data_IF_500618993792
#
_entry.id   IF_500618993792
#
_cell.length_a   1.000
_cell.length_b   1.000
_cell.length_c   1.000
_cell.angle_alpha   90.00
_cell.angle_beta   90.00
_cell.angle_gamma   90.00
#
_symmetry.space_group_name_H-M   'P 1'
#
loop_
_entity.id
_entity.type
_entity.pdbx_description
1 polymer ?
#
# COMPACT_ATOMS: atom_id res chain seq x y z
N UNK A 1 0.80 -6.84 -20.25
CA UNK A 1 -0.98 -6.63 -20.66
C UNK A 1 -1.02 -5.63 -22.40
N UNK A 2 -1.52 -6.73 -23.19
CA UNK A 2 -1.27 -5.74 -24.10
C UNK A 2 -2.57 -4.65 -23.87
N UNK A 3 -2.22 -3.73 -23.81
CA UNK A 3 -3.00 -2.18 -23.88
C UNK A 3 -3.82 -2.38 -25.45
N UNK A 4 -4.82 -3.02 -25.51
CA UNK A 4 -5.42 -2.66 -27.06
C UNK A 4 -5.84 -1.40 -26.65
N UNK A 5 -5.58 -0.02 -26.53
CA UNK A 5 -5.72 1.25 -26.59
C UNK A 5 -5.61 1.96 -27.80
N UNK A 6 -5.81 1.08 -29.09
CA UNK A 6 -6.24 1.00 -30.62
C UNK A 6 -6.90 0.59 -31.23
N UNK A 7 -8.02 1.97 -31.72
CA UNK A 7 -9.01 1.51 -31.98
C UNK A 7 -10.33 3.43 -31.87
N UNK A 8 -9.93 3.98 -32.84
CA UNK A 8 -10.43 5.54 -32.70
C UNK A 8 -9.30 6.60 -32.37
N UNK A 9 -9.03 7.12 -33.66
CA UNK A 9 -7.68 8.08 -33.53
C UNK A 9 -8.51 9.81 -32.43
N UNK A 10 -9.79 9.83 -32.33
CA UNK A 10 -9.80 11.01 -31.57
C UNK A 10 -10.71 10.53 -30.12
N UNK A 11 -10.68 9.41 -29.57
CA UNK A 11 -11.04 9.40 -28.16
C UNK A 11 -10.08 9.75 -27.35
N UNK A 12 -10.91 10.69 -26.09
CA UNK A 12 -10.03 10.61 -24.85
C UNK A 12 -10.31 9.15 -24.03
N UNK A 13 -9.46 8.58 -23.78
CA UNK A 13 -9.97 7.57 -22.65
C UNK A 13 -9.79 7.82 -21.30
N UNK A 14 -11.16 7.56 -20.38
CA UNK A 14 -11.33 8.00 -19.39
C UNK A 14 -10.88 6.47 -18.19
N UNK A 15 -9.36 6.88 -17.96
CA UNK A 15 -8.79 5.92 -17.01
C UNK A 15 -8.95 6.20 -15.55
N UNK A 16 -9.46 5.10 -14.76
CA UNK A 16 -9.59 5.40 -13.70
C UNK A 16 -8.89 4.54 -12.98
N UNK A 17 -8.24 5.46 -11.40
CA UNK A 17 -7.36 4.59 -10.48
C UNK A 17 -7.95 4.55 -9.12
N UNK A 18 -8.39 3.34 -8.42
CA UNK A 18 -8.88 3.48 -7.48
C UNK A 18 -8.03 3.23 -6.41
N UNK A 19 -7.84 3.32 -4.87
CA UNK A 19 -7.21 2.73 -4.12
C UNK A 19 -8.39 1.98 -2.77
N UNK A 20 -8.42 1.25 -2.21
CA UNK A 20 -9.05 0.68 -0.87
C UNK A 20 -9.43 1.45 -0.09
N UNK A 21 -10.53 1.53 0.51
CA UNK A 21 -11.30 2.00 1.65
C UNK A 21 -10.71 1.58 2.93
N UNK A 22 -10.44 0.25 3.19
CA UNK A 22 -10.16 -0.12 4.10
C UNK A 22 -8.25 -0.16 4.60
N UNK A 23 -8.13 -1.13 4.99
CA UNK A 23 -6.78 -0.72 5.89
C UNK A 23 -5.87 -1.02 4.49
N UNK A 24 -4.76 -0.63 4.15
CA UNK A 24 -3.78 -1.41 3.07
C UNK A 24 -2.71 -2.06 3.69
N UNK A 25 -2.70 -3.18 2.61
CA UNK A 25 -1.49 -3.85 2.77
C UNK A 25 -0.20 -3.09 2.35
N UNK A 26 -0.27 -2.64 0.61
CA UNK A 26 0.59 -1.90 0.70
C UNK A 26 0.46 -0.42 -0.42
N UNK A 27 0.43 0.87 0.75
CA UNK A 27 -0.39 1.92 0.16
C UNK A 27 0.16 2.99 -1.09
N UNK A 28 1.59 2.36 -1.49
CA UNK A 28 2.12 2.80 -2.59
C UNK A 28 1.83 1.95 -3.87
N UNK A 29 1.15 0.79 -3.79
CA UNK A 29 0.63 -0.30 -5.32
C UNK A 29 -0.24 0.34 -6.06
N UNK A 30 -1.75 0.82 -5.64
CA UNK A 30 -2.48 1.64 -6.66
C UNK A 30 -1.29 2.75 -7.17
N UNK A 31 -0.78 3.23 -6.50
CA UNK A 31 -0.39 4.77 -6.91
C UNK A 31 0.47 4.24 -8.24
N UNK A 32 1.54 3.27 -8.21
CA UNK A 32 2.80 2.79 -9.04
C UNK A 32 1.91 2.35 -10.59
N UNK A 33 0.78 1.93 -10.46
CA UNK A 33 0.11 1.15 -11.16
C UNK A 33 -0.55 3.10 -11.97
N UNK A 34 -0.91 3.12 -11.21
CA UNK A 34 -1.22 4.62 -11.72
C UNK A 34 -0.47 5.44 -12.58
N UNK A 35 0.89 5.90 -12.13
CA UNK A 35 2.27 6.37 -12.20
C UNK A 35 2.67 5.71 -13.64
N UNK A 36 3.14 4.10 -13.69
CA UNK A 36 3.39 3.81 -14.44
C UNK A 36 2.55 3.50 -15.88
N UNK A 37 1.08 3.74 -15.82
CA UNK A 37 0.74 3.47 -17.14
C UNK A 37 0.47 5.24 -17.51
N UNK A 38 0.66 5.70 -16.82
CA UNK A 38 1.02 7.48 -17.42
C UNK A 38 2.37 7.24 -18.00
N UNK A 39 3.17 7.15 -17.39
CA UNK A 39 4.51 7.22 -17.94
C UNK A 39 4.60 5.53 -18.87
N UNK A 40 4.13 4.87 -19.54
CA UNK A 40 4.13 4.57 -20.37
C UNK A 40 2.87 5.01 -21.61
N UNK A 41 2.02 5.70 -21.51
CA UNK A 41 1.49 6.35 -22.11
C UNK A 41 2.04 7.70 -22.88
N UNK A 42 2.66 8.69 -22.13
CA UNK A 42 3.98 9.49 -22.41
C UNK A 42 4.88 8.84 -23.42
N UNK A 43 5.21 7.35 -23.19
CA UNK A 43 6.27 6.97 -24.05
C UNK A 43 6.32 6.46 -25.15
N UNK A 44 5.01 6.09 -25.09
CA UNK A 44 4.13 6.01 -26.75
C UNK A 44 3.44 6.99 -27.06
N UNK A 45 3.40 8.42 -26.71
CA UNK A 45 2.85 9.07 -27.44
C UNK A 45 1.71 9.56 -27.58
N UNK A 46 1.14 9.31 -26.51
CA UNK A 46 -0.52 8.87 -26.19
C UNK A 46 -1.19 9.51 -25.27
N UNK A 47 -0.12 10.22 -24.36
CA UNK A 47 -0.59 10.82 -23.26
C UNK A 47 -1.74 11.51 -23.25
N UNK A 48 -1.78 12.34 -24.24
CA UNK A 48 -2.81 13.30 -24.34
C UNK A 48 -3.83 12.74 -24.79
N UNK A 49 -4.37 11.46 -24.79
CA UNK A 49 -5.50 10.83 -25.30
C UNK A 49 -5.92 9.88 -24.01
N UNK A 50 -5.47 10.36 -23.04
CA UNK A 50 -5.91 9.65 -21.85
C UNK A 50 -6.26 10.91 -20.92
N UNK A 51 -7.20 10.93 -20.32
CA UNK A 51 -8.00 11.39 -18.64
C UNK A 51 -7.82 10.70 -17.39
N UNK A 52 -6.63 10.69 -16.90
CA UNK A 52 -6.59 9.90 -15.86
C UNK A 52 -7.01 10.32 -14.46
N UNK A 53 -7.43 9.86 -13.68
CA UNK A 53 -8.10 9.91 -12.17
C UNK A 53 -7.97 9.22 -11.30
N UNK A 54 -6.92 9.88 -10.34
CA UNK A 54 -7.13 9.13 -8.85
C UNK A 54 -7.80 8.99 -8.26
N UNK A 55 -8.72 8.24 -7.45
CA UNK A 55 -9.72 8.47 -6.32
C UNK A 55 -9.39 7.49 -5.18
N UNK A 56 -9.29 8.23 -3.76
CA UNK A 56 -8.70 7.54 -2.78
C UNK A 56 -9.73 7.99 -1.72
N UNK A 57 -10.36 6.60 -0.80
CA UNK A 57 -11.03 7.33 0.71
C UNK A 57 -9.88 7.53 1.61
N UNK A 58 -8.95 8.22 1.35
CA UNK A 58 -8.16 8.29 2.68
C UNK A 58 -8.19 9.91 2.62
N UNK A 59 -7.76 10.82 3.54
CA UNK A 59 -7.89 12.34 3.30
C UNK A 59 -6.45 12.79 2.96
N UNK A 60 -5.43 12.01 2.43
CA UNK A 60 -4.38 12.62 2.18
C UNK A 60 -3.96 11.41 0.77
N UNK A 61 -3.23 11.70 -0.12
CA UNK A 61 -2.68 10.69 -1.34
C UNK A 61 -1.82 9.62 -0.95
N UNK A 62 -0.73 10.11 0.30
CA UNK A 62 -0.17 9.16 0.73
C UNK A 62 -0.01 9.49 2.73
N UNK A 63 -0.02 8.80 3.22
CA UNK A 63 0.16 9.05 4.68
C UNK A 63 0.76 8.75 5.38
N UNK A 64 2.35 9.21 4.85
CA UNK A 64 3.58 9.36 5.23
C UNK A 64 4.05 10.68 5.19
N UNK A 65 4.35 11.64 5.88
CA UNK A 65 4.66 12.96 5.78
C UNK A 65 5.29 13.36 4.93
N UNK A 66 6.54 12.36 4.99
CA UNK A 66 8.06 12.80 4.69
C UNK A 66 7.98 13.00 2.78
N UNK A 67 7.22 11.29 2.21
CA UNK A 67 6.98 11.25 0.83
C UNK A 67 5.96 11.87 0.46
N UNK A 68 4.99 12.59 0.80
CA UNK A 68 3.27 12.64 0.83
C UNK A 68 3.78 14.71 -0.20
N UNK A 69 4.53 14.95 0.12
CA UNK A 69 5.10 16.59 -0.49
C UNK A 69 5.37 16.05 -2.03
N UNK A 70 6.17 15.13 -2.22
CA UNK A 70 7.13 15.23 -3.41
C UNK A 70 6.40 14.12 -4.64
N UNK A 71 4.86 13.38 -3.94
CA UNK A 71 4.26 12.46 -4.74
C UNK A 71 3.12 13.51 -5.03
N UNK A 72 2.71 14.55 -4.53
CA UNK A 72 1.43 15.11 -4.39
C UNK A 72 2.42 15.99 -5.95
N UNK A 73 3.52 16.81 -5.94
CA UNK A 73 4.16 17.27 -6.89
C UNK A 73 4.12 16.46 -7.96
N UNK A 74 4.35 15.46 -7.92
CA UNK A 74 4.66 14.02 -9.51
C UNK A 74 3.07 13.89 -10.17
N UNK A 75 2.08 14.24 -9.14
CA UNK A 75 0.91 13.85 -9.76
C UNK A 75 0.64 15.51 -10.08
N UNK A 76 0.61 16.40 -9.71
CA UNK A 76 0.40 17.82 -10.22
C UNK A 76 1.16 18.28 -11.81
N UNK A 77 2.35 17.38 -11.58
CA UNK A 77 3.17 17.50 -12.81
C UNK A 77 2.77 17.14 -13.93
N UNK A 78 2.15 15.45 -13.68
CA UNK A 78 1.69 14.92 -14.43
C UNK A 78 0.10 14.66 -15.18
N UNK A 79 -0.31 16.36 -14.69
CA UNK A 79 -2.01 16.30 -14.84
C UNK A 79 -2.69 15.26 -14.49
N UNK A 80 -2.31 14.55 -13.42
CA UNK A 80 -3.39 13.43 -12.56
C UNK A 80 -4.23 13.67 -11.60
N UNK A 81 -5.34 14.12 -11.33
CA UNK A 81 -6.47 15.01 -10.75
C UNK A 81 -6.75 13.62 -9.42
N UNK A 82 -6.68 14.15 -8.12
CA UNK A 82 -6.40 13.69 -7.16
C UNK A 82 -7.98 13.72 -6.46
N UNK A 83 -8.88 12.80 -6.31
CA UNK A 83 -9.96 12.96 -5.62
C UNK A 83 -9.78 12.00 -3.91
N UNK A 84 -9.71 13.02 -3.39
CA UNK A 84 -9.52 12.68 -1.73
C UNK A 84 -11.37 12.45 -1.11
N UNK A 85 -11.29 11.50 -0.01
CA UNK A 85 -12.36 10.94 0.72
C UNK A 85 -13.39 10.66 -0.21
N UNK A 86 -12.78 9.97 -0.94
CA UNK A 86 -13.62 8.93 -1.92
C UNK A 86 -13.82 7.34 -1.64
N UNK A 87 -14.29 7.03 -1.63
CA UNK A 87 -14.24 5.00 -1.57
C UNK A 87 -15.19 4.74 -3.13
N UNK A 88 -15.23 4.00 -3.63
CA UNK A 88 -16.05 3.01 -4.20
C UNK A 88 -17.09 2.37 -3.62
N UNK A 89 -18.48 2.65 -3.77
CA UNK A 89 -19.75 1.68 -3.56
C UNK A 89 -19.47 0.19 -4.44
N UNK A 90 -19.29 0.26 -5.34
CA UNK A 90 -19.45 -0.66 -6.83
C UNK A 90 -19.21 -0.27 -7.97
N UNK A 91 -19.08 -1.27 -8.64
CA UNK A 91 -18.90 -1.17 -10.28
C UNK A 91 -19.67 -2.23 -10.88
N UNK A 92 -20.58 -0.99 -12.22
CA UNK A 92 -21.40 -2.17 -13.10
C UNK A 92 -20.09 -2.53 -14.17
N UNK A 93 -19.82 -3.44 -14.67
CA UNK A 93 -19.14 -3.89 -15.83
C UNK A 93 -20.08 -3.68 -17.16
N UNK A 94 -20.93 -4.28 -16.87
CA UNK A 94 -21.85 -3.58 -18.23
C UNK A 94 -21.82 -2.68 -18.71
N UNK A 95 -22.38 -1.43 -17.58
CA UNK A 95 -22.62 0.21 -18.31
C UNK A 95 -21.14 1.00 -18.41
N UNK A 96 -19.91 -0.18 -18.02
CA UNK A 96 -18.68 0.47 -18.01
C UNK A 96 -18.72 1.79 -16.81
N UNK A 97 -19.58 1.43 -15.55
CA UNK A 97 -19.14 2.76 -14.44
C UNK A 97 -19.01 1.95 -13.09
N UNK A 98 -18.62 3.39 -12.44
CA UNK A 98 -17.92 3.33 -11.28
C UNK A 98 -18.93 3.48 -10.20
N UNK A 99 -19.28 3.36 -9.32
CA UNK A 99 -20.59 3.72 -8.32
C UNK A 99 -19.40 4.50 -6.93
N UNK A 100 -19.46 5.84 -6.25
CA UNK A 100 -18.29 6.27 -5.59
C UNK A 100 -19.17 7.13 -4.57
N UNK A 101 -18.75 7.07 -3.44
CA UNK A 101 -19.46 7.88 -2.23
C UNK A 101 -18.30 8.84 -1.94
N UNK A 102 -18.40 10.38 -1.67
CA UNK A 102 -17.61 11.35 -1.89
C UNK A 102 -17.94 11.30 0.11
N UNK A 103 -17.39 11.65 1.18
CA UNK A 103 -16.82 11.52 2.33
C UNK A 103 -17.10 12.97 3.06
N UNK A 104 -17.17 13.73 3.32
CA UNK A 104 -17.15 15.19 4.26
C UNK A 104 -17.54 14.90 5.43
N UNK A 105 -16.73 15.93 6.30
CA UNK A 105 -17.42 15.61 7.99
C UNK A 105 -17.42 17.63 7.51
N UNK A 106 -18.49 17.54 8.38
CA UNK A 106 -18.99 19.01 8.81
C UNK A 106 -19.41 18.93 10.18
N UNK A 107 -18.44 19.46 10.98
CA UNK A 107 -18.65 19.59 12.51
C UNK A 107 -18.64 18.24 12.69
N UNK A 108 -19.59 17.46 13.57
CA UNK A 108 -19.39 16.12 14.11
C UNK A 108 -20.15 15.18 13.13
N UNK A 109 -21.06 16.01 12.40
CA UNK A 109 -21.85 14.87 10.82
C UNK A 109 -21.43 14.90 9.77
N UNK A 110 -21.28 13.68 9.49
CA UNK A 110 -20.75 12.89 8.33
C UNK A 110 -21.50 13.16 6.97
N UNK A 111 -21.47 13.64 6.20
CA UNK A 111 -21.97 13.57 5.15
C UNK A 111 -21.32 13.05 3.97
N UNK A 112 -22.16 12.10 2.93
CA UNK A 112 -21.85 11.00 2.36
C UNK A 112 -23.08 11.28 0.94
N UNK A 113 -21.64 11.89 0.23
CA UNK A 113 -22.22 11.82 -1.34
C UNK A 113 -22.34 10.91 -2.44
N UNK A 114 -23.55 10.55 -2.99
CA UNK A 114 -22.79 9.44 -4.30
C UNK A 114 -22.65 10.01 -5.68
N UNK A 115 -22.27 9.71 -6.19
CA UNK A 115 -21.93 9.90 -7.64
C UNK A 115 -20.98 8.84 -8.89
N UNK A 116 -21.46 9.00 -9.89
CA UNK A 116 -21.44 7.94 -10.43
C UNK A 116 -20.03 8.36 -12.28
N UNK A 117 -19.25 7.49 -12.04
CA UNK A 117 -18.16 7.93 -13.23
C UNK A 117 -18.34 6.82 -14.26
N UNK A 118 -18.31 7.07 -15.25
CA UNK A 118 -17.81 6.33 -16.88
C UNK A 118 -16.40 5.91 -16.58
N UNK A 119 -15.93 4.80 -17.37
CA UNK A 119 -15.01 4.77 -17.48
C UNK A 119 -14.46 3.27 -19.04
N UNK A 120 -13.22 3.82 -19.64
CA UNK A 120 -13.04 2.90 -20.77
C UNK A 120 -11.96 2.17 -20.08
N UNK A 121 -11.17 2.22 -19.21
CA UNK A 121 -10.21 1.94 -18.24
C UNK A 121 -10.39 1.79 -16.59
N UNK A 122 -10.22 1.03 -15.92
CA UNK A 122 -10.44 0.67 -14.50
C UNK A 122 -9.38 -0.34 -13.66
N UNK A 123 -8.67 0.47 -12.76
CA UNK A 123 -7.68 0.32 -12.27
C UNK A 123 -8.57 -0.33 -10.63
N UNK A 124 -8.84 -1.16 -10.37
CA UNK A 124 -9.92 -1.40 -9.05
C UNK A 124 -8.84 -1.66 -7.71
N UNK A 125 -8.98 -1.29 -6.52
CA UNK A 125 -8.57 -1.70 -5.53
C UNK A 125 -9.24 -2.43 -4.47
N UNK A 126 -9.64 -3.52 -4.28
CA UNK A 126 -10.98 -4.09 -3.50
C UNK A 126 -10.47 -3.48 -2.38
N UNK A 127 -11.85 -3.85 -0.84
CA UNK A 127 -11.33 -4.06 0.17
C UNK A 127 -10.50 -5.32 0.46
N UNK A 128 -9.82 -4.97 1.58
CA UNK A 128 -9.17 -5.86 2.29
C UNK A 128 -9.38 -6.24 3.36
N UNK A 129 -9.35 -7.95 3.72
CA UNK A 129 -9.44 -8.25 5.03
C UNK A 129 -8.57 -9.71 5.23
N UNK A 130 -8.50 -10.17 6.27
CA UNK A 130 -7.89 -10.86 7.16
C UNK A 130 -8.48 -12.35 6.55
N UNK A 131 -8.36 -13.53 6.12
CA UNK A 131 -8.87 -14.79 5.72
C UNK A 131 -10.05 -15.16 6.96
N UNK A 132 -10.97 -15.61 6.73
CA UNK A 132 -12.13 -15.82 7.07
C UNK A 132 -11.83 -16.61 8.13
N UNK A 133 -10.99 -17.83 8.04
CA UNK A 133 -10.89 -19.02 9.19
C UNK A 133 -10.04 -17.87 10.56
N UNK A 134 -9.57 -16.69 10.51
CA UNK A 134 -8.90 -15.84 11.15
C UNK A 134 -9.98 -15.34 11.84
N UNK A 135 -11.04 -14.91 11.66
CA UNK A 135 -12.51 -14.57 11.84
C UNK A 135 -13.01 -15.74 12.54
N UNK A 136 -13.27 -16.83 12.15
CA UNK A 136 -14.00 -17.60 12.65
C UNK A 136 -13.37 -18.49 13.98
N UNK A 137 -11.89 -18.71 14.04
CA UNK A 137 -10.85 -18.72 15.13
C UNK A 137 -11.22 -18.09 16.12
N UNK A 138 -11.53 -17.10 15.97
CA UNK A 138 -11.47 -16.13 16.91
C UNK A 138 -9.97 -15.61 17.53
N UNK A 139 -9.22 -15.26 16.34
CA UNK A 139 -7.92 -14.99 16.44
C UNK A 139 -7.66 -13.55 16.07
N UNK A 140 -8.98 -12.54 15.73
CA UNK A 140 -9.26 -11.91 14.92
C UNK A 140 -8.96 -10.53 16.16
N UNK A 141 -9.27 -8.87 15.67
CA UNK A 141 -9.17 -8.08 16.47
C UNK A 141 -10.61 -7.88 16.70
N UNK A 142 -11.24 -8.08 17.81
CA UNK A 142 -12.92 -7.87 18.40
C UNK A 142 -13.10 -6.18 17.90
N UNK A 143 -12.36 -5.20 18.17
CA UNK A 143 -12.59 -3.64 19.07
C UNK A 143 -11.59 -2.95 18.34
N UNK A 144 -11.51 -1.94 17.97
CA UNK A 144 -10.76 -0.66 17.81
C UNK A 144 -11.15 -0.46 16.28
N UNK A 145 -10.31 -0.10 15.33
CA UNK A 145 -10.27 0.00 13.82
C UNK A 145 -9.72 -0.89 12.91
N UNK A 146 -8.78 -1.92 13.78
CA UNK A 146 -8.62 -3.38 13.22
C UNK A 146 -9.67 -4.55 13.14
N UNK A 147 -10.75 -4.20 13.60
CA UNK A 147 -12.12 -5.33 14.46
C UNK A 147 -12.71 -5.55 12.54
N UNK A 148 -13.01 -4.85 12.00
CA UNK A 148 -13.88 -4.72 10.90
C UNK A 148 -13.36 -5.78 9.41
N UNK A 149 -12.19 -5.56 9.89
CA UNK A 149 -11.12 -6.51 8.82
C UNK A 149 -10.54 -7.45 9.32
N UNK A 150 -10.39 -7.99 10.53
CA UNK A 150 -10.47 -9.71 11.04
C UNK A 150 -8.71 -9.92 11.46
N UNK A 151 -8.16 -8.75 11.19
CA UNK A 151 -6.77 -8.97 11.58
C UNK A 151 -6.44 -9.57 13.12
N UNK A 152 -5.01 -10.67 12.43
CA UNK A 152 -4.85 -10.92 14.55
C UNK A 152 -4.54 -10.67 15.00
N UNK A 153 -4.77 -10.65 16.19
CA UNK A 153 -4.95 -9.72 17.32
C UNK A 153 -3.77 -9.84 17.87
N UNK A 154 -2.82 -9.76 17.55
CA UNK A 154 -1.31 -9.10 18.26
C UNK A 154 -1.10 -8.06 18.68
N UNK A 155 0.32 -7.62 19.79
CA UNK A 155 1.11 -7.24 20.07
C UNK A 155 2.08 -6.38 19.09
N UNK A 156 1.81 -5.38 19.19
CA UNK A 156 2.89 -4.23 17.65
C UNK A 156 3.60 -4.84 17.79
N UNK A 157 4.91 -4.57 18.75
CA UNK A 157 6.08 -4.40 19.13
C UNK A 157 6.61 -6.10 19.12
N UNK A 158 6.14 -7.23 19.76
CA UNK A 158 6.51 -8.55 20.42
C UNK A 158 6.05 -9.21 19.10
N UNK A 159 4.71 -9.20 18.72
CA UNK A 159 3.70 -10.10 17.85
C UNK A 159 3.40 -11.19 18.34
N UNK A 160 3.48 -11.21 19.23
CA UNK A 160 2.42 -12.33 20.16
C UNK A 160 1.23 -11.95 20.08
N UNK A 161 0.52 -13.32 20.23
CA UNK A 161 -1.05 -12.96 20.26
C UNK A 161 -1.54 -12.27 22.04
N UNK A 162 -2.58 -11.21 21.79
CA UNK A 162 -2.69 -10.56 22.89
C UNK A 162 -3.69 -11.75 24.03
N UNK A 163 -4.49 -12.78 23.28
CA UNK A 163 -5.18 -13.67 23.95
C UNK A 163 -4.19 -15.09 24.41
N UNK A 164 -3.65 -15.30 23.21
CA UNK A 164 -3.27 -16.96 23.38
C UNK A 164 -1.77 -16.50 23.19
N UNK A 165 -0.82 -16.77 24.24
CA UNK A 165 0.47 -16.57 24.54
C UNK A 165 1.35 -17.82 23.43
N UNK A 166 0.92 -18.80 22.83
CA UNK A 166 1.22 -19.85 22.41
C UNK A 166 0.87 -19.33 20.57
N UNK A 167 0.23 -18.22 20.22
CA UNK A 167 0.44 -17.97 19.05
C UNK A 167 1.12 -16.81 18.69
N UNK A 168 2.20 -16.46 17.55
CA UNK A 168 2.24 -15.52 16.75
C UNK A 168 2.24 -15.43 15.68
N UNK A 169 2.08 -13.91 15.20
CA UNK A 169 1.31 -14.05 13.74
C UNK A 169 2.11 -12.19 13.28
N UNK A 170 2.58 -12.71 12.23
CA UNK A 170 3.80 -11.34 11.38
C UNK A 170 2.87 -11.24 9.87
N UNK A 171 3.35 -10.53 9.23
CA UNK A 171 3.02 -10.49 7.81
C UNK A 171 1.64 -9.70 7.23
N UNK A 172 0.99 -10.60 6.34
CA UNK A 172 -0.34 -10.15 5.50
C UNK A 172 -1.10 -10.02 6.64
N UNK A 173 -1.71 -10.99 7.71
CA UNK A 173 -2.48 -11.59 8.52
C UNK A 173 -2.45 -10.72 9.97
N UNK A 174 -1.49 -10.21 9.90
CA UNK A 174 -0.90 -9.28 11.55
C UNK A 174 -1.73 -8.44 11.41
N UNK A 175 -2.75 -7.94 12.79
CA UNK A 175 -3.37 -6.70 13.00
C UNK A 175 -2.26 -5.95 13.57
N UNK A 176 -1.19 -5.38 12.78
CA UNK A 176 -0.25 -4.18 13.11
C UNK A 176 -0.76 -2.78 12.96
N UNK A 177 0.00 -1.58 13.33
CA UNK A 177 -0.40 -0.37 12.80
C UNK A 177 0.58 0.13 11.65
N UNK A 178 1.12 -0.76 10.54
CA UNK A 178 1.87 -0.33 9.78
C UNK A 178 1.53 -1.21 7.98
N UNK A 179 2.57 -1.12 6.98
CA UNK A 179 2.14 -1.61 6.07
C UNK A 179 2.48 -2.98 5.91
N UNK A 180 1.69 -3.38 5.10
CA UNK A 180 1.70 -5.30 4.82
C UNK A 180 2.81 -5.78 3.92
N UNK A 181 4.37 -5.04 4.01
CA UNK A 181 5.05 -5.62 2.87
C UNK A 181 6.14 -6.61 3.02
N UNK A 182 6.83 -7.43 1.72
CA UNK A 182 7.73 -8.18 2.21
C UNK A 182 9.47 -7.45 2.89
N UNK A 183 9.39 -6.45 2.78
CA UNK A 183 9.96 -5.86 3.91
C UNK A 183 10.02 -5.78 5.26
N UNK A 184 8.99 -5.57 5.61
CA UNK A 184 8.39 -5.59 6.63
C UNK A 184 8.53 -7.10 7.53
N UNK A 185 8.18 -7.69 6.59
CA UNK A 185 8.23 -9.22 7.24
C UNK A 185 9.58 -9.58 7.08
N UNK A 186 10.46 -9.34 6.60
CA UNK A 186 11.63 -9.63 6.76
C UNK A 186 12.36 -9.00 8.00
N UNK A 187 11.77 -7.51 8.59
CA UNK A 187 12.32 -7.31 9.79
C UNK A 187 11.39 -8.21 11.22
N UNK A 188 10.13 -8.84 10.43
CA UNK A 188 9.23 -9.34 12.14
C UNK A 188 10.04 -10.87 12.00
N UNK A 189 10.12 -11.64 10.74
CA UNK A 189 10.54 -12.97 11.32
C UNK A 189 11.71 -13.50 11.96
N UNK A 190 12.81 -12.24 12.23
CA UNK A 190 13.78 -13.10 13.40
C UNK A 190 13.36 -12.26 14.88
N UNK A 191 12.52 -11.59 14.93
CA UNK A 191 11.69 -10.96 16.42
C UNK A 191 10.84 -12.15 16.38
N UNK A 192 9.54 -12.87 15.81
CA UNK A 192 8.72 -13.88 15.77
C UNK A 192 9.56 -14.77 15.93
N UNK A 193 10.57 -15.24 15.35
CA UNK A 193 11.28 -16.26 15.83
C UNK A 193 11.71 -16.35 17.30
N UNK A 194 12.39 -15.62 17.30
CA UNK A 194 12.83 -15.22 18.85
C UNK A 194 12.13 -15.23 20.09
N UNK A 195 10.95 -14.64 19.75
CA UNK A 195 9.92 -14.29 20.69
C UNK A 195 9.61 -15.71 21.08
N UNK A 196 9.05 -16.44 20.11
CA UNK A 196 8.35 -17.79 19.77
C UNK A 196 9.67 -18.72 20.45
N UNK A 197 10.75 -18.57 20.39
CA UNK A 197 11.41 -19.89 20.87
C UNK A 197 11.29 -19.73 22.61
N UNK A 198 11.21 -18.17 23.08
CA UNK A 198 11.24 -17.85 24.23
C UNK A 198 10.31 -18.36 24.80
N UNK A 199 8.92 -18.11 24.58
CA UNK A 199 7.68 -18.34 24.95
C UNK A 199 7.91 -20.32 25.23
N UNK A 200 8.06 -21.02 23.79
CA UNK A 200 8.81 -22.21 24.33
C UNK A 200 9.21 -22.40 25.28
N UNK A 201 10.52 -21.56 25.52
CA UNK A 201 11.59 -22.12 26.92
C UNK A 201 10.98 -21.52 28.15
N UNK A 202 9.55 -21.21 28.00
CA UNK A 202 8.56 -20.36 29.87
C UNK A 202 9.25 -19.10 29.88
N UNK A 203 9.49 -18.36 28.88
CA UNK A 203 10.36 -16.92 29.48
C UNK A 203 9.76 -16.11 28.03
N UNK A 204 9.81 -14.73 28.86
CA UNK A 204 9.01 -13.38 28.33
C UNK A 204 9.76 -12.96 26.93
N UNK A 205 9.28 -12.79 25.62
CA UNK A 205 9.11 -12.15 25.01
C UNK A 205 9.71 -11.04 24.53
N UNK A 206 10.65 -10.64 24.45
CA UNK A 206 11.66 -9.44 25.08
C UNK A 206 12.10 -8.63 23.48
N UNK A 207 11.99 -9.19 22.76
CA UNK A 207 12.77 -8.66 20.97
C UNK A 207 11.21 -8.15 20.77
N UNK A 208 11.78 -6.75 20.07
CA UNK A 208 10.61 -6.03 19.57
C UNK A 208 10.59 -4.89 18.23
N UNK A 209 9.63 -5.41 17.57
CA UNK A 209 9.80 -4.73 16.15
C UNK A 209 9.26 -3.33 16.25
N UNK A 210 10.04 -2.18 15.33
CA UNK A 210 9.48 -1.10 15.58
C UNK A 210 9.13 -0.52 14.57
N UNK A 211 7.81 -1.53 13.89
CA UNK A 211 6.88 -0.98 13.01
C UNK A 211 7.52 -0.59 11.06
N UNK A 212 9.07 -1.06 10.97
CA UNK A 212 9.62 -0.57 9.67
C UNK A 212 8.55 -1.40 8.91
N UNK A 213 8.14 -0.42 7.76
CA UNK A 213 8.15 -1.18 6.43
C UNK A 213 9.02 -0.11 5.31
N UNK A 214 8.76 -0.81 4.03
CA UNK A 214 9.12 -0.12 2.83
C UNK A 214 8.11 0.00 1.67
N UNK A 215 7.85 0.62 1.33
CA UNK A 215 6.60 0.81 0.20
C UNK A 215 7.06 1.77 -0.87
N UNK A 216 8.44 1.00 -1.58
CA UNK A 216 8.85 2.14 -2.73
C UNK A 216 7.97 2.27 -3.95
N UNK A 217 7.69 3.77 -4.38
CA UNK A 217 6.69 3.71 -5.36
C UNK A 217 7.97 3.83 -6.58
N UNK A 218 7.39 3.31 -7.77
CA UNK A 218 7.68 3.22 -9.15
C UNK A 218 7.14 4.45 -9.72
N UNK A 219 7.89 5.85 -9.51
CA UNK A 219 7.49 6.92 -10.28
C UNK A 219 7.69 6.72 -12.04
N UNK A 220 8.26 6.14 -12.29
CA UNK A 220 8.40 5.91 -13.53
C UNK A 220 9.40 5.16 -14.54
N UNK A 221 9.75 4.52 -15.21
CA UNK A 221 10.78 3.51 -15.62
C UNK A 221 12.00 4.30 -15.34
N UNK A 222 13.03 4.09 -13.97
CA UNK A 222 14.36 4.29 -13.99
C UNK A 222 14.32 5.26 -12.59
N UNK A 223 13.46 5.68 -12.10
CA UNK A 223 12.94 6.26 -10.89
C UNK A 223 11.98 6.20 -9.77
N UNK A 224 12.45 5.39 -8.64
CA UNK A 224 12.05 5.28 -7.38
C UNK A 224 12.11 6.11 -6.74
N UNK A 225 10.72 6.54 -5.73
CA UNK A 225 10.65 7.33 -4.14
C UNK A 225 10.92 5.95 -3.38
N UNK A 226 11.82 5.93 -2.32
CA UNK A 226 12.15 4.69 -1.60
C UNK A 226 11.46 5.08 -0.37
N UNK A 227 10.33 4.43 -0.26
CA UNK A 227 9.50 5.09 1.16
C UNK A 227 10.14 4.33 2.07
N UNK A 228 10.47 4.35 3.03
CA UNK A 228 10.91 3.44 4.15
C UNK A 228 10.57 4.04 5.63
N UNK A 229 9.92 3.45 6.70
CA UNK A 229 9.04 4.18 7.73
C UNK A 229 9.17 3.23 8.58
N UNK A 230 8.95 3.72 10.00
CA UNK A 230 9.23 3.33 10.84
C UNK A 230 6.71 3.38 11.35
N UNK A 231 6.74 3.12 13.11
CA UNK A 231 5.24 3.14 13.42
C UNK A 231 4.90 4.62 13.61
N UNK A 232 6.09 5.65 13.70
CA UNK A 232 5.58 6.85 14.04
C UNK A 232 5.52 7.87 12.51
N UNK A 233 5.91 6.54 11.30
CA UNK A 233 6.06 7.25 9.78
C UNK A 233 6.76 8.05 9.47
N UNK A 234 8.33 7.95 10.52
CA UNK A 234 9.18 8.77 10.22
C UNK A 234 10.43 8.00 9.48
N UNK A 235 10.87 8.52 8.46
CA UNK A 235 11.39 7.95 7.61
C UNK A 235 12.67 7.24 8.08
N UNK A 236 12.24 5.82 7.84
CA UNK A 236 13.85 4.39 8.63
C UNK A 236 14.37 3.90 7.58
N UNK A 237 15.55 4.61 6.69
CA UNK A 237 16.10 4.21 5.67
C UNK A 237 17.35 3.41 5.66
N UNK A 238 16.73 1.92 5.14
CA UNK A 238 17.97 1.35 5.42
C UNK A 238 19.21 1.49 4.92
N UNK A 239 20.46 1.41 4.99
CA UNK A 239 22.35 1.53 4.64
C UNK A 239 21.48 0.50 2.84
N UNK A 240 22.51 0.81 2.22
CA UNK A 240 23.72 3.02 2.37
C UNK A 240 22.49 3.69 1.79
N UNK A 241 20.79 3.69 1.57
CA UNK A 241 20.46 4.72 1.31
C UNK A 241 20.20 5.48 2.37
N UNK A 242 20.05 5.27 3.87
CA UNK A 242 20.44 6.07 4.84
C UNK A 242 21.33 7.66 4.79
N UNK A 243 21.72 7.67 3.66
CA UNK A 243 23.06 8.71 3.59
C UNK A 243 22.65 9.50 2.51
N UNK A 244 21.54 9.41 1.67
CA UNK A 244 21.22 10.20 0.97
C UNK A 244 19.82 10.90 1.15
N UNK A 245 19.26 11.53 0.40
CA UNK A 245 18.36 12.49 0.65
C UNK A 245 17.27 11.67 -0.69
N UNK A 246 16.30 10.91 0.02
CA UNK A 246 15.26 9.67 -0.34
C UNK A 246 13.68 10.29 -0.38
N UNK A 247 13.67 11.33 0.41
CA UNK A 247 12.82 12.51 -0.39
C UNK A 247 12.08 13.06 -1.68
N UNK A 248 13.22 12.56 -2.28
CA UNK A 248 12.78 12.20 -3.94
C UNK A 248 13.40 11.19 -4.95
N UNK A 249 12.99 10.97 -5.61
CA UNK A 249 13.31 9.54 -6.95
C UNK A 249 14.64 9.50 -7.18
N UNK A 250 14.78 8.60 -6.79
CA UNK A 250 15.98 7.63 -7.09
C UNK A 250 16.24 7.25 -7.93
N UNK A 251 17.41 6.73 -9.23
CA UNK A 251 17.66 5.94 -9.66
C UNK A 251 18.39 4.89 -9.34
N UNK A 252 19.37 4.84 -8.28
CA UNK A 252 19.69 3.57 -7.36
C UNK A 252 18.30 2.58 -7.04
N UNK A 253 17.53 3.30 -6.38
CA UNK A 253 16.53 2.39 -5.45
C UNK A 253 15.78 1.78 -7.16
N UNK A 254 15.92 2.22 -8.35
CA UNK A 254 15.16 1.64 -9.50
C UNK A 254 16.19 0.69 -9.66
N UNK A 255 17.84 0.59 -9.42
CA UNK A 255 18.54 -0.68 -9.80
C UNK A 255 18.53 -1.71 -8.86
N UNK A 256 18.40 -1.12 -7.45
CA UNK A 256 17.93 -1.93 -6.60
C UNK A 256 16.81 -2.61 -6.73
N UNK A 257 15.01 -2.01 -6.90
CA UNK A 257 13.89 -2.63 -7.43
C UNK A 257 14.11 -4.00 -8.06
N UNK A 258 14.66 -3.46 -9.62
CA UNK A 258 14.69 -4.62 -10.66
C UNK A 258 15.29 -5.56 -10.67
N UNK A 259 17.24 -4.98 -10.08
CA UNK A 259 17.20 -6.29 -10.74
C UNK A 259 18.27 -6.96 -8.95
N UNK A 260 18.20 -6.40 -8.08
CA UNK A 260 18.97 -6.54 -6.75
C UNK A 260 17.78 -7.03 -5.87
N UNK A 261 16.60 -6.88 -5.47
CA UNK A 261 15.56 -7.22 -5.11
C UNK A 261 15.17 -8.69 -5.14
N UNK A 262 14.95 -9.20 -6.14
CA UNK A 262 14.83 -10.67 -6.60
C UNK A 262 15.62 -11.42 -6.18
N UNK A 263 17.10 -11.68 -6.94
CA UNK A 263 18.14 -12.46 -5.93
C UNK A 263 18.33 -12.39 -4.81
N UNK A 264 18.26 -11.23 -4.25
CA UNK A 264 18.30 -11.17 -2.47
C UNK A 264 17.03 -12.30 -1.94
N UNK A 265 15.88 -11.93 -2.25
CA UNK A 265 14.92 -12.57 -2.07
C UNK A 265 15.14 -14.37 -1.98
N UNK A 266 15.41 -14.49 -3.08
CA UNK A 266 15.62 -15.99 -3.68
C UNK A 266 16.84 -16.82 -2.47
N UNK A 267 18.22 -16.20 -2.75
CA UNK A 267 19.56 -16.05 -2.56
C UNK A 267 19.77 -15.76 -0.66
N UNK A 268 19.60 -14.99 -0.63
CA UNK A 268 19.31 -14.53 0.69
C UNK A 268 18.13 -14.15 2.01
N UNK A 269 16.98 -13.80 1.15
CA UNK A 269 15.99 -13.66 2.83
C UNK A 269 15.39 -15.54 2.97
N UNK A 270 15.13 -15.80 1.88
CA UNK A 270 14.94 -17.54 2.05
C UNK A 270 15.76 -18.64 2.73
N UNK A 271 16.89 -18.07 2.70
CA UNK A 271 17.98 -19.09 3.48
C UNK A 271 18.41 -17.88 4.54
N UNK A 272 18.11 -17.21 5.33
CA UNK A 272 17.87 -16.37 6.48
C UNK A 272 19.56 -15.60 6.60
N UNK A 273 19.47 -15.23 5.18
CA UNK A 273 21.26 -14.39 5.29
C UNK A 273 20.66 -13.26 4.87
N UNK A 274 20.03 -12.10 4.82
CA UNK A 274 19.21 -11.18 4.62
C UNK A 274 18.34 -10.65 5.42
#
# INVERSE_FOLDING_TARGET
IPLRLVGSEMCIRDSIYTDTYTKHKCGGAPKKICLLSEHYARKQGTRDKLQLNYFTASKELYDIPYFTPRLLEIYNERNIPINLNVRVKGVDTSAKQVHFEKIETKGEEKIVTPFVEDYDFLHFTPPMSAPDFVRDAGLGWTEGKLAADAWVMVDKETLVHKKYQNIVSLGDVAGIPTSKTSAAIRKQVPIAAKNLIALMEGKEPTEKYNGYAACPIVTDYGHVLLCEFDYEKKPDVSFPFSMIDTSKELWLAWILKVYILKPMYFNGMLNGYA
#
